data_IF_690872725271
#
_entry.id   IF_690872725271
#
_cell.length_a   1.000
_cell.length_b   1.000
_cell.length_c   1.000
_cell.angle_alpha   90.00
_cell.angle_beta   90.00
_cell.angle_gamma   90.00
#
_symmetry.space_group_name_H-M   'P 1'
#
loop_
_entity.id
_entity.type
_entity.pdbx_description
1 polymer ?
#
# COMPACT_ATOMS: atom_id res chain seq x y z
N UNK A 1 -11.24 5.84 -6.56
CA UNK A 1 -9.73 6.84 -6.85
C UNK A 1 -10.43 7.53 -7.85
N UNK A 2 -10.68 7.93 -9.20
CA UNK A 2 -10.80 9.14 -9.87
C UNK A 2 -11.04 10.15 -8.87
N UNK A 3 -12.12 10.50 -8.05
CA UNK A 3 -11.95 11.44 -7.28
C UNK A 3 -10.69 11.79 -6.39
N UNK A 4 -10.00 11.32 -5.99
CA UNK A 4 -8.73 11.31 -5.26
C UNK A 4 -7.41 11.94 -6.54
N UNK A 5 -7.79 11.25 -7.44
CA UNK A 5 -6.84 11.60 -8.23
C UNK A 5 -6.99 13.06 -8.78
N UNK A 6 -8.64 13.68 -9.18
CA UNK A 6 -9.02 15.27 -9.04
C UNK A 6 -9.00 16.05 -8.29
N UNK A 7 -8.16 15.72 -6.68
CA UNK A 7 -8.09 16.04 -5.84
C UNK A 7 -6.79 16.98 -5.66
N UNK A 8 -5.83 16.28 -6.30
CA UNK A 8 -4.08 16.77 -6.10
C UNK A 8 -3.78 18.05 -7.24
N UNK A 9 -3.33 18.63 -7.02
CA UNK A 9 -2.64 19.56 -7.83
C UNK A 9 -1.51 18.85 -8.75
N UNK A 10 -1.47 17.94 -9.54
CA UNK A 10 -0.35 17.11 -10.36
C UNK A 10 0.61 18.16 -10.77
N UNK A 11 0.36 19.15 -10.98
CA UNK A 11 1.58 20.23 -11.72
C UNK A 11 2.47 20.72 -10.10
N UNK A 12 2.10 20.52 -9.05
CA UNK A 12 2.72 21.39 -8.16
C UNK A 12 3.65 20.28 -7.18
N UNK A 13 2.82 18.37 -7.14
CA UNK A 13 3.43 17.42 -6.59
C UNK A 13 4.78 17.12 -7.51
N UNK A 14 5.95 17.11 -6.51
CA UNK A 14 6.94 16.55 -6.99
C UNK A 14 7.21 15.05 -6.58
N UNK A 15 7.52 14.91 -8.29
CA UNK A 15 7.93 13.45 -8.56
C UNK A 15 9.28 13.09 -7.61
N UNK A 16 9.52 11.88 -7.59
CA UNK A 16 11.28 11.53 -7.36
C UNK A 16 12.21 12.20 -7.87
N UNK A 17 12.03 12.48 -9.35
CA UNK A 17 13.03 13.57 -10.10
C UNK A 17 13.23 14.90 -9.91
N UNK A 18 12.17 15.66 -9.18
CA UNK A 18 11.64 16.78 -8.99
C UNK A 18 10.82 17.46 -9.75
N UNK A 19 10.54 16.58 -10.99
CA UNK A 19 9.56 17.25 -11.88
C UNK A 19 8.23 17.07 -11.38
N UNK A 20 7.10 17.70 -12.06
CA UNK A 20 5.84 17.71 -11.53
C UNK A 20 5.12 16.29 -12.44
N UNK A 21 4.28 15.81 -11.06
CA UNK A 21 3.90 14.11 -10.99
C UNK A 21 2.61 14.70 -12.29
N UNK A 22 2.85 15.03 -13.64
CA UNK A 22 1.36 14.55 -14.86
C UNK A 22 1.82 12.80 -15.13
N UNK A 23 3.11 12.30 -15.03
CA UNK A 23 3.43 11.24 -15.63
C UNK A 23 2.65 10.33 -14.51
N UNK A 24 2.65 10.33 -13.02
CA UNK A 24 2.13 9.47 -12.51
C UNK A 24 0.24 9.80 -12.36
N UNK A 25 -0.35 10.55 -12.52
CA UNK A 25 -1.35 11.11 -12.57
C UNK A 25 -2.40 10.82 -13.92
N UNK A 26 -1.61 10.29 -15.08
CA UNK A 26 -1.29 9.77 -16.56
C UNK A 26 -1.83 8.56 -15.79
N UNK A 27 -0.73 7.54 -15.17
CA UNK A 27 -0.39 6.33 -14.90
C UNK A 27 -1.12 5.50 -13.77
N UNK A 28 -2.14 7.02 -12.97
CA UNK A 28 -3.32 6.16 -12.25
C UNK A 28 -4.93 6.50 -13.11
N UNK A 29 -4.46 7.46 -14.30
CA UNK A 29 -5.87 6.84 -14.57
C UNK A 29 -5.89 5.86 -15.37
N UNK A 30 -4.85 5.61 -16.64
CA UNK A 30 -4.92 4.05 -17.37
C UNK A 30 -4.54 3.21 -16.52
N UNK A 31 -4.42 2.85 -15.32
CA UNK A 31 -5.00 2.44 -13.96
C UNK A 31 -6.38 1.88 -14.09
N UNK A 32 -7.05 3.18 -13.74
CA UNK A 32 -8.45 2.86 -13.75
C UNK A 32 -9.27 2.26 -15.04
N UNK A 33 -8.63 2.75 -16.15
CA UNK A 33 -8.95 2.34 -17.49
C UNK A 33 -8.63 1.09 -17.74
N UNK A 34 -7.90 0.54 -17.41
CA UNK A 34 -6.94 -0.85 -18.05
C UNK A 34 -8.21 -2.11 -18.33
N UNK A 35 -8.17 -2.72 -19.23
CA UNK A 35 -9.10 -3.43 -19.96
C UNK A 35 -8.35 -4.62 -19.58
N UNK A 36 -7.39 -5.30 -19.46
CA UNK A 36 -6.46 -6.42 -19.54
C UNK A 36 -5.01 -6.00 -18.55
N UNK A 37 -4.97 -7.50 -18.08
CA UNK A 37 -3.39 -7.76 -17.09
C UNK A 37 -2.29 -6.79 -17.51
N UNK A 38 -1.75 -6.98 -18.90
CA UNK A 38 -0.62 -6.27 -19.41
C UNK A 38 -0.93 -4.62 -19.72
N UNK A 39 -2.45 -4.09 -19.23
CA UNK A 39 -1.77 -2.80 -19.07
C UNK A 39 -2.30 -2.19 -17.58
N UNK A 40 -2.74 -3.15 -16.65
CA UNK A 40 -2.34 -3.31 -15.70
C UNK A 40 -0.79 -3.18 -15.11
N UNK A 41 0.21 -3.87 -15.41
CA UNK A 41 1.23 -3.85 -15.23
C UNK A 41 2.08 -2.91 -15.65
N UNK A 42 1.81 -2.44 -17.10
CA UNK A 42 2.50 -1.00 -17.78
C UNK A 42 2.04 -0.10 -16.87
N UNK A 43 0.60 0.02 -16.47
CA UNK A 43 0.18 1.27 -15.55
C UNK A 43 0.87 1.18 -14.20
N UNK A 44 0.98 -0.18 -13.79
CA UNK A 44 1.47 -0.22 -12.15
C UNK A 44 3.21 0.24 -12.44
N UNK A 45 3.56 -0.62 -13.22
CA UNK A 45 5.27 -0.03 -13.53
C UNK A 45 5.07 1.28 -13.51
N UNK A 46 4.57 1.97 -13.98
CA UNK A 46 4.86 3.30 -14.43
C UNK A 46 4.41 4.15 -13.20
N UNK A 47 3.61 3.94 -12.09
CA UNK A 47 3.08 4.15 -10.77
C UNK A 47 4.83 4.08 -10.38
N UNK A 48 5.12 3.08 -9.99
CA UNK A 48 6.43 2.63 -9.08
C UNK A 48 7.47 3.27 -9.52
N UNK A 49 7.65 3.41 -10.89
CA UNK A 49 8.80 4.22 -11.21
C UNK A 49 8.72 6.22 -10.82
N UNK A 50 7.67 6.30 -10.73
CA UNK A 50 7.04 7.81 -10.35
C UNK A 50 7.76 7.90 -8.90
N UNK A 51 6.68 6.78 -8.19
CA UNK A 51 6.55 6.89 -6.61
C UNK A 51 7.22 6.32 -5.47
N UNK A 52 8.29 5.04 -5.91
CA UNK A 52 8.95 4.16 -5.11
C UNK A 52 10.46 4.05 -5.99
N UNK A 53 11.97 4.64 -5.59
CA UNK A 53 12.87 4.19 -5.23
C UNK A 53 13.81 3.68 -3.57
N UNK A 54 14.34 2.44 -3.84
CA UNK A 54 14.75 2.26 -2.47
C UNK A 54 15.47 2.98 -2.22
N UNK A 55 14.88 3.11 -0.38
CA UNK A 55 15.29 4.32 0.22
C UNK A 55 14.82 5.84 0.32
N UNK A 56 14.29 6.21 -1.21
CA UNK A 56 13.55 7.36 -1.53
C UNK A 56 11.91 7.60 -1.48
N UNK A 57 11.47 7.91 -0.92
CA UNK A 57 9.82 8.69 -1.15
C UNK A 57 10.30 9.94 -1.39
N UNK A 58 8.54 10.46 -2.09
CA UNK A 58 8.67 12.13 -2.57
C UNK A 58 6.94 12.29 -2.40
N UNK A 59 6.98 13.20 -2.43
CA UNK A 59 5.14 13.76 -2.93
C UNK A 59 4.26 12.86 -3.49
N UNK A 60 5.18 12.79 -4.55
CA UNK A 60 4.32 11.91 -6.19
C UNK A 60 4.02 10.50 -4.47
N UNK A 61 4.48 10.01 -4.04
CA UNK A 61 4.81 8.72 -3.45
C UNK A 61 3.28 8.99 -2.44
N UNK A 62 3.14 9.86 -1.81
CA UNK A 62 2.25 10.10 -0.54
C UNK A 62 0.56 10.35 -1.72
N UNK A 63 0.79 10.81 -2.36
CA UNK A 63 -0.02 10.69 -3.17
C UNK A 63 -0.64 10.01 -4.02
N UNK A 64 -0.20 8.81 -4.66
CA UNK A 64 0.12 7.66 -5.15
C UNK A 64 -0.60 6.70 -4.33
N UNK A 65 0.10 6.94 -2.87
CA UNK A 65 -0.68 5.69 -2.05
C UNK A 65 -2.31 6.32 -1.49
N UNK A 66 -2.48 7.07 -1.12
CA UNK A 66 -3.70 7.86 -1.58
C UNK A 66 -4.71 7.78 -2.25
N UNK A 67 -4.33 7.85 -4.02
CA UNK A 67 -4.81 7.32 -4.65
C UNK A 67 -5.58 6.04 -5.14
N UNK A 68 -4.24 4.95 -4.35
CA UNK A 68 -4.50 3.43 -4.37
C UNK A 68 -5.59 3.43 -3.37
N UNK A 69 -5.07 3.62 -2.66
CA UNK A 69 -5.87 3.24 -1.25
C UNK A 69 -7.79 3.41 -1.55
N UNK A 70 -7.81 5.00 -2.65
CA UNK A 70 -8.93 5.28 -2.73
C UNK A 70 -9.40 4.51 -3.94
N UNK A 71 -8.56 3.37 -4.55
CA UNK A 71 -8.75 2.79 -5.73
C UNK A 71 -9.49 1.11 -5.46
N UNK A 72 -8.47 0.70 -4.07
CA UNK A 72 -9.22 -0.88 -3.28
C UNK A 72 -10.42 -1.57 -3.55
N UNK A 73 -11.30 -0.47 -2.98
CA UNK A 73 -12.93 -1.00 -3.02
C UNK A 73 -13.61 -1.36 -4.29
N UNK A 74 -12.54 -0.54 -5.74
CA UNK A 74 -13.16 -0.54 -7.24
C UNK A 74 -12.38 -1.47 -7.75
N UNK A 75 -11.01 -1.92 -7.47
CA UNK A 75 -10.39 -2.85 -7.97
C UNK A 75 -10.43 -4.60 -7.59
N UNK A 76 -10.19 -5.30 -8.61
CA UNK A 76 -10.16 -6.61 -8.31
C UNK A 76 -9.95 -7.81 -9.47
N UNK A 77 -9.25 -9.23 -9.43
CA UNK A 77 -8.34 -9.72 -9.82
C UNK A 77 -6.72 -8.90 -9.75
N UNK A 78 -6.44 -9.03 -10.82
CA UNK A 78 -5.08 -8.67 -10.77
C UNK A 78 -4.67 -7.29 -10.96
N UNK A 79 -5.60 -6.09 -10.96
CA UNK A 79 -5.54 -5.21 -10.77
C UNK A 79 -5.25 -4.74 -9.05
N UNK A 80 -6.17 -5.48 -8.28
CA UNK A 80 -6.22 -5.15 -6.61
C UNK A 80 -4.88 -5.99 -5.99
N UNK A 81 -4.33 -6.69 -6.50
CA UNK A 81 -3.10 -7.87 -6.41
C UNK A 81 -1.88 -6.83 -6.61
N UNK A 82 -1.80 -6.13 -7.85
CA UNK A 82 -0.57 -5.18 -8.09
C UNK A 82 -1.31 -3.87 -7.55
N UNK A 83 -1.89 -3.21 -7.03
CA UNK A 83 -2.21 -1.96 -6.25
C UNK A 83 -1.84 -2.13 -4.92
N UNK A 84 -2.37 -3.43 -4.43
CA UNK A 84 -2.08 -3.50 -2.95
C UNK A 84 -0.33 -4.04 -2.71
N UNK A 85 0.69 -4.67 -4.03
CA UNK A 85 1.60 -4.91 -3.55
C UNK A 85 2.07 -3.70 -3.73
N UNK A 86 1.74 -2.89 -4.72
CA UNK A 86 2.48 -1.32 -5.06
C UNK A 86 2.60 -0.91 -3.83
N UNK A 87 1.49 -0.51 -3.03
CA UNK A 87 1.01 -0.23 -1.77
C UNK A 87 2.28 -0.29 -0.47
N UNK A 88 2.60 -1.84 -0.42
CA UNK A 88 3.05 -2.59 0.44
C UNK A 88 4.59 -2.28 0.32
N UNK A 89 4.87 -2.13 -1.16
CA UNK A 89 5.99 -1.47 -1.50
C UNK A 89 6.54 0.19 -1.23
N UNK A 90 5.44 0.98 -0.97
CA UNK A 90 5.41 2.56 -0.22
C UNK A 90 5.51 2.86 1.33
N UNK A 91 4.45 1.37 1.84
CA UNK A 91 4.49 1.09 3.38
C UNK A 91 5.92 1.13 3.82
N UNK A 92 6.55 -0.23 3.44
CA UNK A 92 7.66 -0.50 3.46
C UNK A 92 8.82 0.57 3.72
N UNK A 93 8.83 1.29 2.20
CA UNK A 93 9.99 2.25 1.97
C UNK A 93 9.98 3.57 3.30
N UNK A 94 8.25 3.75 3.76
CA UNK A 94 7.92 4.74 4.40
C UNK A 94 8.36 4.54 5.90
N UNK A 95 7.96 3.17 6.40
CA UNK A 95 8.60 2.56 7.56
C UNK A 95 10.05 3.10 7.56
N UNK A 96 10.85 2.46 6.73
CA UNK A 96 12.33 2.40 7.01
C UNK A 96 12.99 3.92 6.63
N UNK A 97 12.09 4.51 5.97
CA UNK A 97 12.26 6.43 6.50
C UNK A 97 12.51 6.92 7.82
N UNK A 98 10.72 6.60 8.51
CA UNK A 98 10.90 7.16 9.58
C UNK A 98 12.20 6.61 10.94
N UNK A 99 13.19 5.30 10.36
CA UNK A 99 13.83 5.09 11.56
C UNK A 99 15.17 5.99 11.46
N UNK A 100 15.24 6.71 10.64
CA UNK A 100 17.20 7.68 11.36
C UNK A 100 16.23 9.06 11.72
N UNK A 101 15.42 9.73 10.92
CA UNK A 101 14.78 10.81 11.15
C UNK A 101 13.76 11.01 10.28
N UNK A 102 12.66 10.95 10.69
CA UNK A 102 11.18 10.85 10.39
C UNK A 102 10.99 11.86 9.60
N UNK A 103 10.80 11.42 8.29
CA UNK A 103 10.98 12.48 7.39
C UNK A 103 9.33 13.06 7.55
N UNK A 104 8.61 14.37 7.22
CA UNK A 104 7.43 14.69 6.73
C UNK A 104 6.49 13.58 5.85
N UNK A 105 6.92 13.61 4.77
CA UNK A 105 6.82 12.90 3.53
C UNK A 105 6.91 11.14 4.16
N UNK A 106 7.12 10.63 4.34
CA UNK A 106 7.22 9.31 4.90
C UNK A 106 6.36 9.32 6.27
N UNK A 107 5.85 10.13 6.68
CA UNK A 107 4.93 10.21 7.38
C UNK A 107 3.03 10.53 7.40
N UNK A 108 3.19 11.55 6.01
CA UNK A 108 2.27 11.54 5.26
C UNK A 108 2.23 10.33 3.98
N UNK A 109 2.86 9.31 3.91
CA UNK A 109 2.64 8.31 3.20
C UNK A 109 1.82 7.48 3.94
N UNK A 110 2.98 6.90 5.00
CA UNK A 110 1.92 6.02 6.17
C UNK A 110 0.59 6.37 6.68
N UNK A 111 0.01 7.25 6.90
CA UNK A 111 -0.86 8.42 7.18
C UNK A 111 -2.08 8.05 6.28
N UNK A 112 -1.55 8.33 4.59
CA UNK A 112 -2.34 7.90 4.07
C UNK A 112 -2.95 6.74 3.30
N UNK A 113 -1.49 5.31 3.72
CA UNK A 113 -1.55 4.09 3.74
C UNK A 113 -2.96 3.55 4.94
N UNK A 114 -2.40 4.19 6.22
CA UNK A 114 -3.34 3.95 7.14
C UNK A 114 -5.67 4.00 7.14
N UNK A 115 -5.72 4.48 6.24
CA UNK A 115 -6.94 5.13 5.61
C UNK A 115 -7.41 3.56 5.20
N UNK A 116 -6.76 2.99 4.64
CA UNK A 116 -6.82 1.71 4.09
C UNK A 116 -7.24 0.58 4.88
N UNK A 117 -6.60 0.68 6.20
CA UNK A 117 -6.88 -0.43 7.03
C UNK A 117 -7.95 -1.11 7.24
N UNK A 118 -9.03 -1.14 7.24
CA UNK A 118 -10.17 -1.64 7.18
C UNK A 118 -10.51 -2.68 6.03
N UNK A 119 -10.35 -2.07 4.90
CA UNK A 119 -10.19 -2.91 4.03
C UNK A 119 -9.12 -3.96 3.56
N UNK A 120 -7.65 -3.34 4.45
CA UNK A 120 -6.37 -4.99 4.64
C UNK A 120 -7.12 -5.79 5.57
N UNK A 121 -7.94 -5.82 6.54
CA UNK A 121 -8.70 -6.82 7.34
C UNK A 121 -9.01 -7.46 6.37
N UNK A 122 -10.55 -6.84 5.72
CA UNK A 122 -11.19 -7.77 4.88
C UNK A 122 -10.89 -8.64 3.78
N UNK A 123 -9.57 -7.55 3.05
CA UNK A 123 -8.90 -8.32 1.98
C UNK A 123 -7.85 -9.95 2.95
N UNK A 124 -7.74 -9.39 4.04
CA UNK A 124 -6.73 -10.53 4.21
C UNK A 124 -7.83 -12.07 4.68
N UNK A 125 -9.20 -11.68 5.20
CA UNK A 125 -10.44 -12.69 5.73
C UNK A 125 -10.94 -13.17 4.60
N UNK A 126 -11.30 -12.61 3.36
CA UNK A 126 -12.31 -12.83 2.58
C UNK A 126 -11.49 -13.12 0.88
N UNK A 127 -10.38 -12.75 0.88
CA UNK A 127 -9.65 -12.64 -0.13
C UNK A 127 -9.36 -14.43 -0.56
N UNK A 128 -9.49 -14.76 -2.16
CA UNK A 128 -8.88 -16.12 -2.41
C UNK A 128 -7.34 -16.25 -3.17
N UNK A 129 -6.59 -14.93 -3.37
CA UNK A 129 -5.66 -14.28 -4.34
C UNK A 129 -5.05 -14.32 -2.94
N UNK A 130 -3.64 -15.45 -2.71
CA UNK A 130 -2.74 -15.46 -2.22
C UNK A 130 -2.07 -14.11 -1.84
N UNK A 131 -1.60 -13.29 -3.49
CA UNK A 131 -1.12 -12.31 -3.37
C UNK A 131 -1.43 -11.57 -2.85
N UNK A 132 -2.75 -11.02 -2.78
CA UNK A 132 -3.76 -9.93 -2.00
C UNK A 132 -3.85 -10.53 -0.63
N UNK A 133 -3.26 -11.43 -0.21
CA UNK A 133 -3.68 -11.38 1.16
C UNK A 133 -1.98 -11.54 1.89
N UNK A 134 -1.21 -11.47 0.86
CA UNK A 134 0.53 -11.55 1.66
C UNK A 134 0.71 -9.88 1.76
N UNK A 135 0.16 -9.01 0.49
CA UNK A 135 0.36 -7.83 0.42
C UNK A 135 -0.74 -7.08 1.70
N UNK A 136 -1.38 -7.89 2.38
CA UNK A 136 -2.48 -7.45 3.33
C UNK A 136 -2.05 -7.48 4.96
N UNK A 137 -1.37 -8.40 4.70
CA UNK A 137 -0.18 -8.66 6.14
C UNK A 137 0.80 -7.96 6.35
N UNK A 138 1.74 -7.68 5.01
CA UNK A 138 2.83 -6.59 5.48
C UNK A 138 1.73 -5.02 5.00
N UNK A 139 0.90 -4.58 4.80
CA UNK A 139 0.24 -3.53 5.35
C UNK A 139 -0.45 -3.28 6.34
N UNK A 140 -0.94 -4.30 6.76
CA UNK A 140 -1.25 -4.91 8.54
C UNK A 140 -0.13 -4.27 9.59
N UNK A 141 1.29 -5.25 9.14
CA UNK A 141 2.16 -5.12 9.89
C UNK A 141 2.46 -3.60 10.39
N UNK A 142 2.95 -3.06 8.49
CA UNK A 142 3.62 -1.49 8.94
C UNK A 142 2.67 -0.39 9.67
N UNK A 143 1.06 -0.53 9.54
CA UNK A 143 0.24 0.30 10.06
C UNK A 143 0.38 -0.24 11.46
N UNK A 144 0.15 -1.13 12.26
CA UNK A 144 0.48 -1.25 13.79
C UNK A 144 2.11 -0.88 14.14
N UNK A 145 3.14 -1.39 13.39
CA UNK A 145 3.99 -0.42 13.76
C UNK A 145 4.31 0.84 14.03
N UNK A 146 3.71 1.66 13.04
CA UNK A 146 3.55 3.37 12.78
C UNK A 146 2.13 3.59 13.54
N UNK A 147 1.44 2.86 13.86
CA UNK A 147 -0.22 3.98 14.40
C UNK A 147 -0.13 2.57 15.93
N UNK A 148 0.12 3.37 16.67
CA UNK A 148 -0.34 2.79 18.23
C UNK A 148 -1.84 2.71 18.52
N UNK A 149 -2.60 3.19 18.54
CA UNK A 149 -4.22 2.79 17.73
C UNK A 149 -4.50 2.12 16.81
N UNK A 150 -3.57 1.41 15.92
CA UNK A 150 -4.01 0.67 14.91
C UNK A 150 -3.36 -1.14 15.12
N UNK A 151 -2.38 -0.72 16.09
CA UNK A 151 -1.67 -1.88 16.14
C UNK A 151 -2.36 -3.19 16.91
N UNK A 152 -3.26 -2.97 18.18
CA UNK A 152 -4.32 -3.91 18.77
C UNK A 152 -4.95 -4.43 17.62
N UNK A 153 -5.78 -3.73 17.14
CA UNK A 153 -6.33 -4.31 15.54
C UNK A 153 -5.80 -5.09 14.75
N UNK A 154 -4.50 -4.67 14.38
CA UNK A 154 -3.77 -5.52 13.26
C UNK A 154 -2.87 -6.34 13.80
N UNK A 155 -2.95 -6.85 14.65
CA UNK A 155 -2.70 -8.09 16.00
C UNK A 155 -3.74 -9.05 15.58
N UNK A 156 -5.05 -8.58 16.08
CA UNK A 156 -6.04 -9.10 16.44
C UNK A 156 -6.64 -9.82 15.14
N UNK A 157 -6.63 -9.03 13.85
CA UNK A 157 -6.66 -9.67 12.44
C UNK A 157 -5.51 -10.50 12.17
N UNK A 158 -4.35 -10.74 12.42
CA UNK A 158 -3.46 -11.18 12.36
C UNK A 158 -3.28 -12.79 12.79
N UNK A 159 -3.61 -12.98 13.85
CA UNK A 159 -3.73 -13.86 15.10
C UNK A 159 -5.36 -14.30 14.33
N UNK A 160 -6.60 -14.19 14.09
CA UNK A 160 -7.44 -14.16 13.72
C UNK A 160 -7.26 -15.48 12.93
N UNK A 161 -6.48 -15.16 11.55
CA UNK A 161 -6.47 -15.77 10.58
C UNK A 161 -5.14 -16.74 10.50
N UNK A 162 -4.26 -16.78 11.82
CA UNK A 162 -3.40 -17.68 11.99
C UNK A 162 -3.58 -18.99 12.43
N UNK A 163 -4.92 -19.01 13.00
CA UNK A 163 -6.20 -19.96 13.39
C UNK A 163 -6.58 -21.20 11.90
N UNK A 164 -6.59 -20.35 11.07
CA UNK A 164 -7.21 -20.65 9.84
C UNK A 164 -6.39 -21.76 9.06
N UNK A 165 -6.71 -23.37 8.49
CA UNK A 165 -6.04 -23.91 8.16
C UNK A 165 -5.96 -23.81 6.41
N UNK A 166 -6.55 -22.32 6.15
CA UNK A 166 -6.35 -21.69 4.48
C UNK A 166 -5.39 -20.63 4.30
N UNK A 167 -4.60 -20.61 5.15
CA UNK A 167 -3.41 -19.34 5.54
C UNK A 167 -1.72 -20.46 5.58
N UNK A 168 -1.76 -21.52 5.77
CA UNK A 168 -0.63 -22.73 5.95
C UNK A 168 0.73 -21.70 5.15
N UNK A 169 0.56 -21.86 3.46
CA UNK A 169 1.85 -20.66 2.79
C UNK A 169 1.77 -19.39 3.43
N UNK A 170 1.07 -18.69 4.15
CA UNK A 170 1.63 -17.32 4.65
C UNK A 170 1.94 -17.74 6.34
N UNK A 171 1.85 -18.94 6.73
CA UNK A 171 1.70 -18.74 8.23
C UNK A 171 3.11 -18.48 9.10
N UNK A 172 4.39 -18.44 7.92
CA UNK A 172 5.87 -18.22 8.61
C UNK A 172 5.64 -16.26 8.46
N UNK A 173 4.93 -16.00 7.14
CA UNK A 173 4.97 -14.14 7.60
C UNK A 173 4.00 -13.98 8.17
N UNK A 174 2.94 -14.36 8.92
CA UNK A 174 2.36 -13.78 9.55
C UNK A 174 2.86 -14.21 11.16
N UNK A 175 3.48 -15.11 11.31
CA UNK A 175 4.46 -15.65 12.60
C UNK A 175 5.15 -14.58 13.23
N UNK A 176 5.98 -14.14 11.92
CA UNK A 176 6.96 -13.24 11.79
C UNK A 176 6.41 -11.67 12.48
N UNK A 177 5.41 -11.59 11.57
CA UNK A 177 4.74 -10.28 11.79
C UNK A 177 4.14 -9.91 12.92
N UNK A 178 3.72 -10.99 13.29
CA UNK A 178 3.27 -11.24 15.05
C UNK A 178 4.36 -10.94 16.07
N UNK A 179 5.73 -10.92 15.65
CA UNK A 179 6.21 -11.17 16.50
C UNK A 179 6.98 -9.95 16.02
N UNK A 180 7.42 -8.92 15.18
CA UNK A 180 7.57 -7.83 15.07
C UNK A 180 6.26 -6.75 15.74
N UNK A 181 5.01 -6.88 15.87
CA UNK A 181 4.04 -6.01 16.45
C UNK A 181 4.33 -6.38 17.87
N UNK A 182 4.55 -7.40 18.56
CA UNK A 182 4.67 -7.50 20.17
C UNK A 182 6.30 -6.56 20.58
N UNK A 183 7.04 -6.51 19.66
CA UNK A 183 8.24 -5.50 20.61
C UNK A 183 8.50 -4.57 20.40
N UNK A 184 7.28 -3.51 19.82
CA UNK A 184 7.17 -2.50 20.03
C UNK A 184 5.62 -1.87 21.61
#
# INVERSE_FOLDING_TARGET
>A
MKVEIDRHDWSSVRSLWGEDSLILRAALIDLCEAVSDDDVDLAVQRIEDECVSPGTLSESSAAAARCLVHGIYSFNGHTLARALETLAIIASEGHKQLQPQAGELAKECLKGILLGFPTYCEILEMSKNIDCRSSAIDLLLICGLNDPDARPAAKFALESVRTSDDLVELSDLISTSLAELDQV
#
